data_IF_763624561927
#
_entry.id   IF_763624561927
#
_cell.length_a   1.000
_cell.length_b   1.000
_cell.length_c   1.000
_cell.angle_alpha   90.00
_cell.angle_beta   90.00
_cell.angle_gamma   90.00
#
_symmetry.space_group_name_H-M   'P 1'
#
loop_
_entity.id
_entity.type
_entity.pdbx_description
1 polymer ?
#
# COMPACT_ATOMS: atom_id res chain seq x y z
N UNK A 1 18.62 4.39 -12.33
CA UNK A 1 18.34 5.26 -10.95
C UNK A 1 19.93 5.95 -10.80
N UNK A 2 20.07 7.35 -10.39
CA UNK A 2 20.62 7.79 -10.13
C UNK A 2 20.88 8.02 -8.69
N UNK A 3 19.98 7.52 -7.73
CA UNK A 3 20.15 7.73 -6.49
C UNK A 3 20.43 6.77 -5.87
N UNK A 4 21.76 7.20 -4.98
CA UNK A 4 22.14 6.43 -3.87
C UNK A 4 21.62 6.58 -2.69
N UNK A 5 21.40 5.03 -2.33
CA UNK A 5 20.95 4.53 -0.86
C UNK A 5 21.94 4.11 -0.11
N UNK A 6 21.97 4.72 1.20
CA UNK A 6 22.91 4.64 2.23
C UNK A 6 22.77 4.47 3.25
N UNK A 7 23.37 3.42 3.96
CA UNK A 7 22.68 2.91 5.47
C UNK A 7 22.56 4.03 6.26
N UNK A 8 21.53 3.83 6.98
CA UNK A 8 20.32 4.86 7.72
C UNK A 8 19.17 5.28 6.90
N UNK A 9 19.07 5.19 5.42
CA UNK A 9 17.97 4.83 4.62
C UNK A 9 17.37 3.80 5.37
N UNK A 10 15.77 3.99 4.70
CA UNK A 10 14.85 3.50 4.79
C UNK A 10 13.57 4.07 3.22
N UNK A 11 13.52 2.83 2.60
CA UNK A 11 12.61 2.49 1.78
C UNK A 11 10.83 2.50 2.38
N UNK A 12 9.87 3.32 1.94
CA UNK A 12 8.57 3.11 2.49
C UNK A 12 7.83 3.16 1.28
N UNK A 13 6.92 2.14 0.98
CA UNK A 13 5.95 1.94 0.18
C UNK A 13 4.64 2.35 0.48
N UNK A 14 4.34 3.37 0.19
CA UNK A 14 2.41 3.37 0.98
C UNK A 14 1.44 3.09 -0.09
N UNK A 15 0.54 1.54 0.14
CA UNK A 15 -0.67 1.86 -0.20
C UNK A 15 -0.54 1.67 -1.38
N UNK A 16 0.23 0.29 -2.18
CA UNK A 16 0.11 -0.09 -3.21
C UNK A 16 -0.71 -1.33 -3.75
N UNK A 17 -1.66 -1.09 -3.29
CA UNK A 17 -2.78 -2.21 -3.25
C UNK A 17 -3.50 -2.31 -4.22
N UNK A 18 -4.38 -3.35 -4.31
CA UNK A 18 -5.36 -3.81 -6.00
C UNK A 18 -6.39 -2.96 -5.72
N UNK A 19 -7.25 -2.58 -4.91
CA UNK A 19 -8.59 -1.27 -4.72
C UNK A 19 -7.82 -0.08 -5.09
N UNK A 20 -7.07 0.36 -4.75
CA UNK A 20 -6.05 1.87 -5.52
C UNK A 20 -5.40 2.00 -7.22
N UNK A 21 -5.32 0.71 -7.75
CA UNK A 21 -4.98 0.95 -9.01
C UNK A 21 -5.98 0.35 -10.00
N UNK A 22 -6.04 1.01 -11.17
CA UNK A 22 -7.33 0.82 -12.84
C UNK A 22 -8.08 -1.02 -11.79
N UNK A 23 -9.34 -0.92 -12.14
CA UNK A 23 -9.89 -1.96 -11.59
C UNK A 23 -10.26 -2.27 -10.10
N UNK A 24 -9.69 -1.51 -9.24
CA UNK A 24 -10.08 -1.20 -8.03
C UNK A 24 -11.58 -0.90 -7.30
N UNK A 25 -11.40 -0.77 -6.23
CA UNK A 25 -12.64 0.16 -5.76
C UNK A 25 -13.02 1.26 -5.35
N UNK A 26 -11.83 2.13 -5.28
CA UNK A 26 -11.13 3.48 -4.90
C UNK A 26 -9.74 3.54 -6.10
N UNK A 27 -9.90 3.37 -7.44
CA UNK A 27 -8.99 3.47 -8.04
C UNK A 27 -8.45 4.64 -8.60
N UNK A 28 -6.89 4.69 -8.87
CA UNK A 28 -6.28 6.09 -9.24
C UNK A 28 -6.15 5.59 -10.57
N UNK A 29 -6.51 7.00 -11.09
CA UNK A 29 -6.00 6.89 -12.85
C UNK A 29 -4.45 6.50 -13.02
N UNK A 30 -4.24 5.53 -13.62
CA UNK A 30 -2.72 5.10 -14.06
C UNK A 30 -2.09 4.56 -12.98
N UNK A 31 -3.01 4.43 -11.38
CA UNK A 31 -2.08 3.74 -10.16
C UNK A 31 -1.00 2.95 -10.55
N UNK A 32 -0.94 1.60 -11.34
CA UNK A 32 -0.27 1.03 -11.46
C UNK A 32 0.82 1.16 -12.08
N UNK A 33 1.11 2.05 -12.74
CA UNK A 33 2.30 2.93 -13.50
C UNK A 33 3.82 3.09 -12.83
N UNK A 34 3.25 2.89 -11.53
CA UNK A 34 4.43 3.40 -10.27
C UNK A 34 4.96 1.70 -9.75
N UNK A 35 4.23 1.08 -10.19
CA UNK A 35 4.61 -0.73 -10.02
C UNK A 35 6.23 -0.84 -10.41
N UNK A 36 6.19 -0.58 -11.87
CA UNK A 36 7.56 -0.97 -12.14
C UNK A 36 9.11 0.00 -11.72
N UNK A 37 8.39 1.29 -10.88
CA UNK A 37 9.80 2.44 -11.17
C UNK A 37 10.06 1.70 -8.95
N UNK A 38 8.50 1.04 -8.48
CA UNK A 38 8.67 0.67 -6.93
C UNK A 38 10.14 -0.38 -6.90
N UNK A 39 9.43 -0.97 -8.15
CA UNK A 39 10.08 -2.40 -7.89
C UNK A 39 11.70 -1.84 -8.26
N UNK A 40 12.33 -1.47 -9.19
CA UNK A 40 13.58 -0.46 -9.17
C UNK A 40 14.12 -0.16 -8.06
N UNK A 41 13.83 0.59 -7.04
CA UNK A 41 13.69 1.54 -5.56
C UNK A 41 13.75 -0.19 -4.72
N UNK A 42 12.96 -1.43 -5.08
CA UNK A 42 13.06 -2.57 -3.98
C UNK A 42 14.46 -3.24 -4.24
N UNK A 43 14.64 -3.12 -5.74
CA UNK A 43 16.16 -4.09 -5.44
C UNK A 43 17.24 -3.00 -5.52
N UNK A 44 17.07 -1.40 -5.88
CA UNK A 44 18.04 -1.07 -5.28
C UNK A 44 18.35 -1.12 -3.27
N UNK A 45 17.14 -1.09 -2.45
CA UNK A 45 17.00 -1.60 -1.40
C UNK A 45 17.73 -2.18 -0.97
N UNK A 46 17.36 -3.56 -1.40
CA UNK A 46 18.54 -4.87 -1.36
C UNK A 46 19.93 -4.88 -1.41
N UNK A 47 19.82 -4.15 -2.47
CA UNK A 47 21.36 -4.12 -3.06
C UNK A 47 22.09 -3.34 -1.44
N UNK A 48 21.47 -2.09 -1.56
CA UNK A 48 22.26 -1.39 -0.39
C UNK A 48 21.93 -2.07 1.18
N UNK A 49 21.20 -3.29 1.47
CA UNK A 49 20.93 -3.78 2.81
C UNK A 49 19.78 -2.42 3.76
N UNK A 50 19.06 -1.96 2.81
CA UNK A 50 18.40 -1.07 3.86
C UNK A 50 17.53 -1.51 4.12
N UNK A 51 16.57 -1.03 5.19
CA UNK A 51 15.03 -1.82 5.62
C UNK A 51 13.44 -1.07 4.53
N UNK A 52 13.41 -1.92 4.38
CA UNK A 52 11.49 -1.86 3.38
C UNK A 52 10.47 -1.98 4.44
N UNK A 53 9.67 -1.05 3.74
CA UNK A 53 8.27 -0.81 4.61
C UNK A 53 7.21 -1.06 3.74
N UNK A 54 6.17 -1.22 3.63
CA UNK A 54 5.35 -1.23 3.49
C UNK A 54 4.39 -1.25 3.63
N UNK A 55 2.98 0.02 3.51
CA UNK A 55 1.68 0.52 4.14
C UNK A 55 0.53 -0.28 3.60
N UNK A 56 -0.24 -0.39 4.45
CA UNK A 56 -1.58 -0.74 3.55
C UNK A 56 -2.41 -0.40 4.56
N UNK A 57 -3.74 0.24 3.64
CA UNK A 57 -4.97 0.25 4.34
C UNK A 57 -6.08 -1.16 4.47
N UNK A 58 -5.77 -1.55 6.55
CA UNK A 58 -6.47 -2.79 6.22
C UNK A 58 -7.63 -2.92 7.13
N UNK A 59 -9.01 -2.30 6.66
CA UNK A 59 -10.10 -1.85 7.14
C UNK A 59 -11.15 -2.77 7.46
N UNK A 60 -11.65 -2.63 8.44
CA UNK A 60 -12.95 -3.89 8.93
C UNK A 60 -14.10 -3.19 7.95
N UNK A 61 -14.80 -4.65 7.78
CA UNK A 61 -16.48 -4.23 6.91
C UNK A 61 -17.23 -3.14 6.89
N UNK A 62 -17.07 -2.60 7.89
CA UNK A 62 -18.14 -1.63 8.95
C UNK A 62 -17.27 -0.17 8.97
N UNK A 63 -16.24 0.00 8.23
CA UNK A 63 -15.39 0.96 8.71
C UNK A 63 -15.93 2.44 8.26
N UNK A 64 -15.52 3.12 9.25
CA UNK A 64 -16.34 5.00 9.35
C UNK A 64 -15.75 5.98 8.06
N UNK A 65 -14.79 5.15 7.33
CA UNK A 65 -15.21 5.92 6.31
C UNK A 65 -15.96 5.53 4.69
N UNK A 66 -16.54 4.66 5.15
CA UNK A 66 -17.51 4.09 3.97
C UNK A 66 -18.99 4.74 3.77
N UNK A 67 -19.13 4.86 2.73
CA UNK A 67 -20.51 5.41 2.11
C UNK A 67 -22.09 4.52 2.89
N UNK A 68 -21.87 3.69 3.59
CA UNK A 68 -22.47 3.13 4.18
C UNK A 68 -22.77 3.37 5.71
N UNK A 69 -22.03 3.79 6.42
CA UNK A 69 -21.87 4.74 7.63
C UNK A 69 -21.61 6.69 7.54
N UNK A 70 -21.95 6.66 6.19
CA UNK A 70 -22.17 8.02 6.17
C UNK A 70 -20.56 8.77 5.56
N UNK A 71 -19.54 7.85 5.38
CA UNK A 71 -18.16 8.63 4.83
C UNK A 71 -17.85 8.68 3.63
N UNK A 72 -17.33 9.25 2.71
CA UNK A 72 -16.86 9.63 1.45
C UNK A 72 -16.71 8.72 0.96
N UNK A 73 -16.25 7.50 0.81
CA UNK A 73 -16.02 6.55 0.13
C UNK A 73 -16.48 5.52 0.17
N UNK A 74 -16.15 4.41 -1.40
CA UNK A 74 -17.18 2.93 -1.36
C UNK A 74 -16.37 2.13 -0.26
N UNK A 75 -16.81 0.80 -0.27
CA UNK A 75 -16.19 0.28 0.58
C UNK A 75 -14.52 -0.36 -0.37
N UNK A 76 -13.15 -0.37 0.66
CA UNK A 76 -12.33 -0.47 -0.37
C UNK A 76 -11.26 -0.87 0.72
N UNK A 77 -10.46 -2.13 0.20
CA UNK A 77 -9.03 -2.36 1.55
C UNK A 77 -9.61 -3.07 2.43
N UNK A 78 -10.94 -3.63 2.37
CA UNK A 78 -11.65 -4.53 2.99
C UNK A 78 -10.59 -5.84 3.70
N UNK A 79 -10.37 -5.96 5.01
CA UNK A 79 -9.15 -6.85 5.20
C UNK A 79 -9.57 -7.52 4.89
N UNK A 80 -8.73 -9.23 4.44
CA UNK A 80 -8.72 -10.45 4.04
C UNK A 80 -9.42 -10.35 3.17
N UNK A 81 -9.50 -9.69 2.10
CA UNK A 81 -10.28 -9.42 0.53
C UNK A 81 -9.21 -9.33 -0.47
N UNK A 82 -9.08 -9.96 -1.74
CA UNK A 82 -8.53 -9.02 -2.57
C UNK A 82 -8.05 -8.06 -3.00
N UNK A 83 -9.11 -7.32 -2.24
CA UNK A 83 -9.05 -5.83 -2.96
C UNK A 83 -7.69 -5.27 -2.16
N UNK A 84 -7.88 -5.38 -0.83
CA UNK A 84 -7.01 -5.01 0.16
C UNK A 84 -5.60 -5.87 0.05
N UNK A 85 -5.19 -6.40 -1.04
CA UNK A 85 -3.71 -7.10 -1.31
C UNK A 85 -2.71 -6.14 -1.99
N UNK A 86 -1.55 -6.56 -1.40
CA UNK A 86 -0.48 -5.63 -2.45
C UNK A 86 -0.68 -6.59 -4.14
N UNK A 87 -0.62 -5.29 -4.76
CA UNK A 87 -0.91 -5.25 -6.45
C UNK A 87 0.36 -6.58 -6.34
N UNK A 88 0.03 -7.67 -6.93
CA UNK A 88 0.79 -9.02 -7.09
C UNK A 88 2.40 -8.37 -8.51
N UNK A 89 2.20 -7.35 -8.96
CA UNK A 89 3.57 -6.86 -10.11
C UNK A 89 4.52 -6.48 -8.46
N UNK A 90 3.60 -5.87 -7.73
CA UNK A 90 4.58 -5.27 -6.74
C UNK A 90 5.66 -6.29 -5.90
N UNK A 91 7.31 -6.09 -5.82
CA UNK A 91 7.95 -7.08 -5.91
C UNK A 91 8.16 -7.25 -4.18
N UNK A 92 7.36 -7.60 -3.71
CA UNK A 92 7.47 -7.52 -2.04
C UNK A 92 8.32 -8.65 -1.92
N UNK A 93 8.75 -9.44 -0.78
CA UNK A 93 8.97 -10.68 -0.22
C UNK A 93 9.07 -10.35 1.31
N UNK A 94 9.84 -11.26 2.26
CA UNK A 94 9.59 -12.02 3.58
C UNK A 94 11.05 -10.71 3.85
N UNK A 95 11.51 -10.59 3.39
CA UNK A 95 12.60 -8.90 3.71
C UNK A 95 11.48 -7.55 4.35
N UNK A 96 10.88 -7.35 4.02
CA UNK A 96 9.75 -6.34 3.97
C UNK A 96 8.80 -6.54 5.25
N UNK A 97 8.52 -5.11 6.11
CA UNK A 97 7.76 -5.05 7.01
C UNK A 97 6.57 -4.17 6.38
N UNK A 98 5.85 -5.12 6.73
CA UNK A 98 3.54 -4.59 6.81
C UNK A 98 3.69 -3.59 7.70
N UNK A 99 2.96 -2.69 7.23
CA UNK A 99 2.66 -1.86 8.57
C UNK A 99 1.20 -1.69 8.57
N UNK A 100 -0.10 -2.32 8.66
CA UNK A 100 -1.55 -2.31 8.59
C UNK A 100 -1.98 -0.85 9.19
N UNK A 101 -2.78 -0.25 8.60
CA UNK A 101 -2.92 0.99 8.90
C UNK A 101 -4.94 1.26 9.01
N UNK A 102 -5.47 1.42 9.75
CA UNK A 102 -6.91 2.50 10.00
C UNK A 102 -8.10 1.04 9.96
N UNK A 103 -7.69 0.08 10.80
CA UNK A 103 -7.97 -1.03 10.80
C UNK A 103 -8.98 -1.38 12.08
N UNK A 104 -9.54 0.24 12.85
CA UNK A 104 -10.34 0.09 13.69
C UNK A 104 -11.82 0.80 13.25
N UNK A 105 -12.85 -0.22 13.34
CA UNK A 105 -14.21 0.54 12.84
C UNK A 105 -14.59 2.06 13.05
N UNK A 106 -14.47 2.47 13.86
CA UNK A 106 -14.75 4.21 14.43
C UNK A 106 -13.45 5.56 13.99
N UNK A 107 -12.74 4.60 13.92
CA UNK A 107 -11.46 5.61 13.62
C UNK A 107 -11.10 5.60 12.12
N UNK A 108 -10.55 6.85 11.23
CA UNK A 108 -10.18 6.71 9.89
C UNK A 108 -7.96 7.14 10.21
N UNK A 109 -7.74 6.99 9.16
CA UNK A 109 -6.45 7.29 8.92
C UNK A 109 -5.84 7.61 7.67
N UNK A 110 -5.98 8.74 7.71
CA UNK A 110 -4.95 9.82 5.87
C UNK A 110 -3.21 9.17 6.32
N UNK A 111 -2.94 8.33 5.08
CA UNK A 111 -1.42 8.24 5.07
C UNK A 111 -0.83 8.69 6.09
#
# INVERSE_FOLDING_TARGET
MAQVLTKGDALLIVDVQNDFVPGGALAVPKGDEVIPVLNQWIAAARKANIPIYASRDWHPFNHVSFQERDGPWPPHCVRDTPGARFHPDLDLSEDVTVVSKADHPDKDAYS
#
